data_IF_563598383248
#
_entry.id   IF_563598383248
#
_cell.length_a   1.000
_cell.length_b   1.000
_cell.length_c   1.000
_cell.angle_alpha   90.00
_cell.angle_beta   90.00
_cell.angle_gamma   90.00
#
_symmetry.space_group_name_H-M   'P 1'
#
loop_
_entity.id
_entity.type
_entity.pdbx_description
1 polymer ?
#
# COMPACT_ATOMS: atom_id res chain seq x y z
N UNK A 1 18.78 1.05 7.50
CA UNK A 1 18.17 1.47 5.99
C UNK A 1 17.17 0.66 5.60
N UNK A 2 16.21 1.12 5.13
CA UNK A 2 15.14 0.61 4.11
C UNK A 2 15.38 0.74 2.84
N UNK A 3 15.93 -0.67 2.51
CA UNK A 3 15.94 -0.46 0.72
C UNK A 3 14.90 -0.77 0.30
N UNK A 4 14.33 -0.18 -1.00
CA UNK A 4 13.42 -0.47 -1.66
C UNK A 4 13.57 -1.49 -2.85
N UNK A 5 12.37 -2.48 -2.52
CA UNK A 5 12.88 -3.33 -3.64
C UNK A 5 12.98 -2.77 -4.90
N UNK A 6 13.67 -3.27 -6.13
CA UNK A 6 13.60 -2.95 -7.77
C UNK A 6 12.37 -2.82 -8.45
N UNK A 7 11.28 -3.76 -7.82
CA UNK A 7 9.99 -3.66 -8.60
C UNK A 7 9.15 -2.19 -7.65
N UNK A 8 9.52 -2.08 -6.66
CA UNK A 8 8.97 -0.58 -6.43
C UNK A 8 9.38 0.36 -6.47
N UNK A 9 10.68 0.63 -6.99
CA UNK A 9 11.05 1.38 -7.93
C UNK A 9 10.66 1.83 -8.97
N UNK A 10 10.27 0.66 -9.47
CA UNK A 10 9.48 1.30 -10.92
C UNK A 10 8.22 1.31 -11.30
N UNK A 11 7.53 0.99 -9.86
CA UNK A 11 6.21 1.65 -9.60
C UNK A 11 6.46 2.84 -9.83
N UNK A 12 7.49 3.49 -8.71
CA UNK A 12 7.79 4.66 -7.91
C UNK A 12 7.91 5.71 -9.73
N UNK A 13 8.87 5.24 -10.39
CA UNK A 13 8.71 5.38 -11.56
C UNK A 13 7.99 5.98 -12.75
N UNK A 14 6.96 5.06 -12.94
CA UNK A 14 5.66 4.82 -13.49
C UNK A 14 4.55 5.84 -12.92
N UNK A 15 4.63 6.21 -11.78
CA UNK A 15 3.65 7.30 -10.74
C UNK A 15 4.53 8.24 -11.36
N UNK A 16 5.51 8.72 -11.36
CA UNK A 16 6.38 10.00 -11.66
C UNK A 16 6.25 10.90 -12.56
N UNK A 17 5.38 10.11 -13.72
CA UNK A 17 5.18 10.28 -15.05
C UNK A 17 3.91 10.67 -14.97
N UNK A 18 2.93 10.33 -13.65
CA UNK A 18 1.65 10.79 -13.60
C UNK A 18 1.93 12.00 -12.55
N UNK A 19 2.42 12.08 -11.25
CA UNK A 19 2.65 12.60 -10.33
C UNK A 19 4.07 12.98 -10.17
N UNK A 20 4.78 13.97 -10.67
CA UNK A 20 5.95 14.77 -10.75
C UNK A 20 6.45 15.24 -9.76
N UNK A 21 5.75 15.10 -8.74
CA UNK A 21 6.98 15.50 -7.28
C UNK A 21 6.68 14.10 -6.13
N UNK A 22 6.63 13.10 -7.11
CA UNK A 22 6.36 11.85 -6.11
C UNK A 22 8.28 11.70 -5.91
N UNK A 23 8.30 10.71 -4.37
CA UNK A 23 9.52 10.77 -4.50
C UNK A 23 9.97 9.26 -3.45
N UNK A 24 10.43 8.57 -3.53
CA UNK A 24 10.67 7.20 -2.93
C UNK A 24 11.37 7.54 -1.28
N UNK A 25 10.58 6.87 -0.66
CA UNK A 25 11.51 7.02 1.08
C UNK A 25 12.65 5.93 1.07
N UNK A 26 13.65 5.79 1.52
CA UNK A 26 14.46 4.83 2.05
C UNK A 26 14.56 4.93 3.82
N UNK A 27 14.02 5.81 4.25
CA UNK A 27 14.39 5.06 6.33
C UNK A 27 13.99 4.65 6.29
N UNK A 28 14.72 3.60 7.37
CA UNK A 28 14.90 2.57 8.69
C UNK A 28 13.57 2.42 8.94
N UNK A 29 12.80 3.42 9.26
CA UNK A 29 11.26 2.75 10.18
C UNK A 29 10.51 3.51 9.40
N UNK A 30 10.96 3.64 7.89
CA UNK A 30 9.30 4.44 7.41
C UNK A 30 8.77 3.22 7.03
N UNK A 31 7.00 3.71 7.38
CA UNK A 31 5.71 2.88 6.92
C UNK A 31 5.52 2.89 5.83
N UNK A 32 5.88 3.75 4.94
CA UNK A 32 5.38 3.95 3.57
C UNK A 32 6.46 4.13 2.54
N UNK A 33 6.28 3.97 1.50
CA UNK A 33 7.29 3.52 0.28
C UNK A 33 7.61 4.78 -0.70
N UNK A 34 6.94 5.83 -0.57
CA UNK A 34 7.32 7.21 -1.50
C UNK A 34 6.37 8.43 -0.65
N UNK A 35 6.41 9.42 -1.12
CA UNK A 35 5.80 10.76 -1.11
C UNK A 35 5.69 11.91 -1.73
N UNK A 36 5.21 12.80 -1.73
CA UNK A 36 4.37 14.04 -2.61
C UNK A 36 3.84 14.75 -1.77
N UNK A 37 3.30 15.77 -1.87
CA UNK A 37 2.96 17.50 -1.58
C UNK A 37 2.04 16.75 -1.04
N UNK A 38 1.15 16.01 -1.47
CA UNK A 38 -0.62 15.45 -0.98
C UNK A 38 -0.54 14.08 -0.46
N UNK A 39 0.15 13.81 -1.22
CA UNK A 39 0.03 11.72 -0.60
C UNK A 39 1.26 11.00 -0.55
N UNK A 40 0.94 10.28 0.80
CA UNK A 40 1.95 9.44 0.65
C UNK A 40 1.31 8.20 0.20
N UNK A 41 2.40 7.22 -0.05
CA UNK A 41 1.79 5.98 -0.95
C UNK A 41 2.75 4.46 -0.12
N UNK A 42 1.66 3.56 -0.08
CA UNK A 42 2.34 2.37 0.10
C UNK A 42 2.29 1.58 -0.72
N UNK A 43 3.08 0.51 -1.33
CA UNK A 43 3.42 -0.04 -2.81
C UNK A 43 3.23 -1.78 -2.70
N UNK A 44 2.72 -2.36 -2.92
CA UNK A 44 2.64 -3.94 -3.06
C UNK A 44 2.76 -4.31 -4.18
N UNK A 45 3.41 -5.38 -4.30
CA UNK A 45 3.45 -5.98 -5.49
C UNK A 45 3.07 -7.32 -5.79
N UNK A 46 2.26 -7.97 -6.95
CA UNK A 46 1.23 -9.19 -6.66
C UNK A 46 1.33 -9.82 -7.76
N UNK A 47 1.61 -11.21 -7.60
CA UNK A 47 2.29 -12.30 -9.20
C UNK A 47 0.49 -12.20 -9.66
N UNK A 48 -0.55 -12.25 -8.67
CA UNK A 48 -1.40 -12.75 -9.28
C UNK A 48 -2.70 -11.58 -9.24
N UNK A 49 -3.36 -11.35 -10.25
CA UNK A 49 -4.98 -10.79 -10.27
C UNK A 49 -6.00 -10.96 -8.82
N UNK A 50 -6.15 -10.16 -8.22
CA UNK A 50 -6.93 -10.54 -6.93
C UNK A 50 -8.21 -9.63 -7.27
N UNK A 51 -9.38 -9.89 -7.47
CA UNK A 51 -10.83 -9.01 -6.98
C UNK A 51 -11.25 -7.93 -6.09
N UNK A 52 -10.36 -8.84 -4.72
CA UNK A 52 -10.25 -7.89 -3.74
C UNK A 52 -9.15 -8.00 -2.87
N UNK A 53 -8.52 -6.66 -2.91
CA UNK A 53 -6.87 -6.83 -2.32
C UNK A 53 -6.75 -6.49 -0.66
N UNK A 54 -5.89 -7.57 -0.46
CA UNK A 54 -5.68 -7.35 1.48
C UNK A 54 -4.84 -5.96 1.46
N UNK A 55 -5.12 -5.69 2.62
CA UNK A 55 -3.91 -4.69 3.54
C UNK A 55 -4.44 -4.97 5.01
N UNK A 56 -2.87 -5.01 5.19
CA UNK A 56 -2.48 -5.53 7.12
C UNK A 56 -3.00 -4.31 7.69
N UNK A 57 -3.82 -4.09 8.99
CA UNK A 57 -4.12 -3.54 9.43
C UNK A 57 -3.31 -2.27 10.43
N UNK A 58 -1.81 -2.95 10.91
CA UNK A 58 -0.77 -1.73 10.52
C UNK A 58 -0.43 -0.88 9.97
N UNK A 59 -0.88 -1.43 8.78
CA UNK A 59 -0.19 -0.49 7.36
C UNK A 59 -1.02 0.41 7.44
N UNK A 60 -2.60 0.05 7.25
CA UNK A 60 -3.23 0.55 7.43
C UNK A 60 -3.67 1.96 8.18
N UNK A 61 -3.67 1.28 9.63
CA UNK A 61 -3.51 2.48 11.08
C UNK A 61 -2.38 3.67 11.28
N UNK A 62 -1.80 2.83 10.93
CA UNK A 62 -0.22 3.96 10.95
C UNK A 62 -0.57 4.70 9.80
N UNK A 63 -0.40 4.62 8.81
CA UNK A 63 -0.15 5.56 7.13
C UNK A 63 -1.53 6.47 7.29
N UNK A 64 -2.45 5.81 7.89
CA UNK A 64 -3.80 6.79 8.01
C UNK A 64 -3.65 8.12 8.94
N UNK A 65 -3.17 7.65 10.08
CA UNK A 65 -2.66 8.19 11.54
C UNK A 65 -1.80 9.20 10.73
N UNK A 66 -0.51 8.88 10.09
CA UNK A 66 0.26 9.67 9.14
C UNK A 66 -0.21 10.97 8.53
N UNK A 67 -0.71 10.15 7.50
CA UNK A 67 -1.72 11.14 6.57
C UNK A 67 -2.68 12.08 7.21
N UNK A 68 -3.40 11.84 8.15
CA UNK A 68 -4.28 12.81 9.03
C UNK A 68 -2.88 14.09 9.57
N UNK A 69 -2.11 13.74 10.12
CA UNK A 69 -1.62 14.55 10.70
C UNK A 69 -0.76 15.36 10.02
N UNK A 70 -0.58 14.88 8.62
CA UNK A 70 0.70 16.44 7.74
C UNK A 70 -0.19 16.25 6.86
N UNK A 71 -1.46 16.40 6.73
CA UNK A 71 -2.60 16.75 5.81
C UNK A 71 -2.38 16.31 4.50
N UNK A 72 -2.51 15.29 4.33
CA UNK A 72 -1.92 14.12 3.12
C UNK A 72 -2.84 13.05 2.91
N UNK A 73 -3.16 12.89 2.20
CA UNK A 73 -3.74 11.46 1.81
C UNK A 73 -2.84 10.03 1.95
N UNK A 74 -3.71 9.26 2.67
CA UNK A 74 -2.96 7.71 2.24
C UNK A 74 -3.50 7.35 0.88
N UNK A 75 -2.48 6.76 0.31
CA UNK A 75 -2.74 5.84 -1.80
C UNK A 75 -2.02 4.68 -1.57
N UNK A 76 -2.91 3.69 -1.35
CA UNK A 76 -2.32 2.15 -1.22
C UNK A 76 -2.10 1.60 -2.99
N UNK A 77 -1.10 1.02 -3.27
CA UNK A 77 -0.98 1.24 -4.92
C UNK A 77 -0.57 -0.33 -4.99
N UNK A 78 -1.30 -1.06 -5.77
CA UNK A 78 -1.05 -2.32 -5.73
C UNK A 78 -1.34 -2.70 -7.06
N UNK A 79 0.32 -3.35 -7.50
CA UNK A 79 0.78 -3.66 -8.95
C UNK A 79 0.05 -5.19 -9.16
N UNK A 80 -0.59 -5.63 -10.32
CA UNK A 80 -1.01 -7.02 -10.34
C UNK A 80 -0.74 -7.02 -12.01
N UNK A 81 -1.98 -7.30 -12.79
CA UNK A 81 -2.04 -6.86 -14.06
C UNK A 81 -1.40 -5.47 -14.74
N UNK A 82 -2.42 -4.90 -13.86
CA UNK A 82 -2.21 -2.94 -13.86
C UNK A 82 -1.85 -2.63 -12.52
N UNK A 83 -1.60 -1.71 -12.38
CA UNK A 83 -1.25 -0.95 -11.29
C UNK A 83 -2.57 0.22 -10.71
N UNK A 84 -3.07 -0.37 -9.71
CA UNK A 84 -4.31 0.47 -8.76
C UNK A 84 -3.98 0.44 -7.68
N UNK A 85 -4.86 1.97 -7.95
CA UNK A 85 -4.40 2.72 -6.83
C UNK A 85 -5.80 3.27 -5.85
N UNK A 86 -5.56 2.77 -4.88
CA UNK A 86 -6.78 3.15 -3.45
C UNK A 86 -6.18 4.45 -2.93
N UNK A 87 -7.67 5.11 -2.74
CA UNK A 87 -7.30 6.20 -1.65
C UNK A 87 -8.05 5.73 -0.02
N UNK A 88 -7.34 5.47 0.76
CA UNK A 88 -7.47 4.75 1.74
C UNK A 88 -7.94 5.72 2.73
N UNK A 89 -7.45 7.23 2.58
CA UNK A 89 -7.90 8.31 3.34
C UNK A 89 -9.55 8.43 2.80
N UNK A 90 -9.95 8.46 1.94
CA UNK A 90 -11.03 8.65 1.36
C UNK A 90 -12.55 7.35 1.88
N UNK A 91 -11.77 6.00 1.66
CA UNK A 91 -12.11 4.91 2.39
C UNK A 91 -12.79 5.15 3.60
N UNK A 92 -11.74 5.60 4.15
CA UNK A 92 -11.90 5.61 5.80
C UNK A 92 -12.80 6.54 5.90
N UNK A 93 -12.97 8.13 5.20
CA UNK A 93 -13.42 9.07 5.35
C UNK A 93 -14.90 8.28 5.17
N UNK A 94 -15.38 7.76 4.16
CA UNK A 94 -16.79 7.14 3.45
C UNK A 94 -17.19 6.13 4.59
N UNK A 95 -16.75 5.63 5.11
CA UNK A 95 -16.49 4.27 6.49
C UNK A 95 -16.92 2.93 5.50
N UNK A 96 -15.84 2.59 4.71
CA UNK A 96 -16.01 1.52 3.91
C UNK A 96 -15.28 0.44 4.53
N UNK A 97 -16.38 -0.69 4.29
CA UNK A 97 -16.49 -1.69 5.13
C UNK A 97 -15.37 -2.33 4.59
N UNK A 98 -14.17 -2.83 5.64
CA UNK A 98 -12.36 -3.20 5.34
C UNK A 98 -12.95 -5.27 5.37
N UNK A 99 -13.88 -5.77 6.21
CA UNK A 99 -13.96 -7.27 6.82
C UNK A 99 -13.06 -7.25 7.19
N UNK A 100 -12.37 -6.71 8.70
CA UNK A 100 -11.32 -6.79 9.19
C UNK A 100 -11.27 -8.53 9.60
N UNK A 101 -10.48 -8.98 9.85
CA UNK A 101 -9.95 -10.58 10.14
C UNK A 101 -8.96 -10.93 10.43
N UNK A 102 -8.61 -12.01 11.35
CA UNK A 102 -7.43 -12.22 11.84
C UNK A 102 -7.18 -13.21 11.29
N UNK A 103 -5.65 -13.52 10.26
CA UNK A 103 -5.43 -14.09 9.34
C UNK A 103 -4.38 -14.49 9.42
N UNK A 104 -3.72 -15.99 9.41
CA UNK A 104 -2.50 -16.50 9.18
C UNK A 104 -1.56 -16.25 8.11
N UNK A 105 -0.65 -15.37 8.11
CA UNK A 105 0.26 -14.50 7.23
C UNK A 105 1.73 -15.29 7.06
N UNK A 106 2.32 -15.48 6.23
CA UNK A 106 3.66 -16.04 6.14
C UNK A 106 4.54 -15.19 7.20
N UNK A 107 5.53 -15.59 7.96
CA UNK A 107 6.31 -14.26 8.75
C UNK A 107 7.31 -14.02 7.11
N UNK A 108 7.72 -12.56 6.89
CA UNK A 108 8.67 -12.15 6.03
C UNK A 108 10.01 -11.70 6.35
N UNK A 109 10.22 -12.39 7.37
CA UNK A 109 11.79 -13.08 7.42
C UNK A 109 12.43 -13.87 6.90
N UNK A 110 13.63 -14.10 6.32
CA UNK A 110 14.29 -15.32 4.89
C UNK A 110 13.87 -16.28 5.81
N UNK A 111 14.84 -15.82 7.30
CA UNK A 111 15.04 -17.24 7.93
C UNK A 111 13.87 -17.79 8.70
N UNK A 112 12.58 -17.60 8.24
CA UNK A 112 11.80 -18.14 8.81
C UNK A 112 10.23 -18.09 8.17
N UNK A 113 10.81 -18.73 6.50
CA UNK A 113 10.05 -18.70 6.07
C UNK A 113 8.57 -19.70 5.97
N UNK A 114 8.76 -20.68 6.90
CA UNK A 114 7.34 -21.70 7.50
C UNK A 114 6.79 -21.36 7.97
N UNK A 115 7.15 -19.96 8.79
CA UNK A 115 6.31 -19.70 10.28
C UNK A 115 5.43 -18.64 9.93
N UNK A 116 4.39 -18.70 10.13
CA UNK A 116 3.05 -18.19 9.74
C UNK A 116 2.77 -17.26 11.39
N UNK A 117 2.51 -16.22 11.26
CA UNK A 117 2.09 -15.01 12.54
C UNK A 117 0.43 -14.70 11.99
N UNK A 118 -0.10 -14.55 13.11
CA UNK A 118 -1.84 -14.21 13.08
C UNK A 118 -0.95 -12.37 12.91
N UNK A 119 -2.59 -12.22 11.72
CA UNK A 119 -2.19 -10.74 11.26
C UNK A 119 -3.77 -10.53 11.37
N UNK A 120 -3.86 -9.14 11.69
CA UNK A 120 -5.22 -7.87 11.61
C UNK A 120 -5.12 -7.27 9.85
N UNK A 121 -6.26 -8.27 8.96
CA UNK A 121 -6.23 -7.59 7.46
C UNK A 121 -7.42 -6.90 6.95
N UNK A 122 -7.48 -6.57 6.01
CA UNK A 122 -8.70 -6.17 5.68
C UNK A 122 -8.77 -6.53 3.92
N UNK A 123 -9.70 -5.98 3.43
CA UNK A 123 -9.64 -6.41 1.93
C UNK A 123 -10.58 -4.95 1.15
N UNK A 124 -10.21 -4.97 0.21
CA UNK A 124 -10.34 -3.48 -0.54
C UNK A 124 -11.03 -3.59 -1.81
N UNK A 125 -12.38 -4.12 -2.70
CA UNK A 125 -12.71 -4.24 -4.28
C UNK A 125 -12.25 -3.60 -4.84
N UNK A 126 -11.98 -4.10 -5.64
CA UNK A 126 -10.94 -3.76 -6.98
C UNK A 126 -12.08 -2.61 -7.51
N UNK A 127 -13.19 -2.38 -7.64
CA UNK A 127 -13.82 -1.09 -8.06
C UNK A 127 -13.79 0.09 -6.96
N UNK A 128 -13.38 -0.11 -5.97
CA UNK A 128 -12.80 0.66 -5.01
C UNK A 128 -11.23 1.63 -5.62
N UNK A 129 -10.40 1.40 -6.84
CA UNK A 129 -9.79 2.04 -7.62
C UNK A 129 -10.08 3.22 -7.88
N UNK A 130 -9.38 4.45 -7.69
CA UNK A 130 -9.61 5.65 -8.27
C UNK A 130 -8.65 5.77 -9.23
N UNK A 131 -7.66 4.75 -9.92
CA UNK A 131 -6.73 4.55 -11.02
C UNK A 131 -6.32 3.81 -11.12
N UNK A 132 -6.29 3.14 -12.25
CA UNK A 132 -5.97 2.54 -12.86
C UNK A 132 -4.68 2.37 -14.13
N UNK A 133 -3.35 2.25 -13.75
CA UNK A 133 -2.40 2.26 -14.51
C UNK A 133 -2.00 1.12 -15.52
N UNK A 134 -1.65 1.08 -16.99
CA UNK A 134 -1.20 0.38 -17.82
C UNK A 134 0.60 0.17 -17.31
N UNK A 135 0.65 -1.42 -16.98
CA UNK A 135 2.13 -1.18 -17.17
C UNK A 135 2.86 -1.24 -18.51
#
# INVERSE_FOLDING_TARGET
MTILKTKELKIIQRLAKVKKSIQAVSYEYSRFDAIDNKNIYEIKCREKFYDKVLIEFDKYSFNLIYAQTFNKNFLYVVEMDKIYIFNISKLYMFDYNFNWEWKDLPNQTEFNKKEKIKKLVGYIDISQAIYEINK
#
